data_IF_569328093533
#
_entry.id   IF_569328093533
#
_cell.length_a   1.000
_cell.length_b   1.000
_cell.length_c   1.000
_cell.angle_alpha   90.00
_cell.angle_beta   90.00
_cell.angle_gamma   90.00
#
_symmetry.space_group_name_H-M   'P 1'
#
loop_
_entity.id
_entity.type
_entity.pdbx_description
1 polymer ?
#
# COMPACT_ATOMS: atom_id res chain seq x y z
N UNK A 1 -14.55 4.15 20.73
CA UNK A 1 -13.44 2.64 20.95
C UNK A 1 -12.22 3.42 19.35
N UNK A 2 -11.12 2.90 19.69
CA UNK A 2 -10.01 2.99 18.82
C UNK A 2 -10.47 1.98 17.58
N UNK A 3 -10.54 2.81 16.35
CA UNK A 3 -11.01 2.15 15.19
C UNK A 3 -10.22 0.58 14.97
N UNK A 4 -8.72 0.28 15.11
CA UNK A 4 -7.50 -0.42 15.38
C UNK A 4 -8.30 -1.80 16.15
N UNK A 5 -8.65 -0.83 17.28
CA UNK A 5 -9.00 -2.30 18.18
C UNK A 5 -10.75 -2.56 18.14
N UNK A 6 -11.37 -2.08 17.52
CA UNK A 6 -12.72 -2.87 16.67
C UNK A 6 -12.73 -4.21 15.36
N UNK A 7 -11.23 -2.84 14.50
CA UNK A 7 -10.31 -4.88 13.64
C UNK A 7 -10.54 -5.84 14.39
N UNK A 8 -9.65 -5.77 15.26
CA UNK A 8 -8.98 -6.50 15.81
C UNK A 8 -9.82 -7.28 16.24
N UNK A 9 -10.97 -7.23 17.02
CA UNK A 9 -11.34 -7.67 18.17
C UNK A 9 -11.98 -9.69 17.44
N UNK A 10 -12.63 -8.99 16.17
CA UNK A 10 -12.70 -10.84 15.65
C UNK A 10 -11.79 -11.88 15.17
N UNK A 11 -10.66 -11.10 15.36
CA UNK A 11 -9.11 -11.77 14.66
C UNK A 11 -7.91 -12.04 15.69
N UNK A 12 -8.37 -11.67 16.99
CA UNK A 12 -7.43 -11.33 18.35
C UNK A 12 -6.61 -12.35 18.15
N UNK A 13 -7.15 -13.51 18.11
CA UNK A 13 -5.98 -14.61 18.54
C UNK A 13 -5.47 -15.31 17.32
N UNK A 14 -6.12 -15.63 16.10
CA UNK A 14 -5.23 -15.34 15.16
C UNK A 14 -4.09 -14.42 14.57
N UNK A 15 -4.79 -12.99 14.84
CA UNK A 15 -3.64 -12.05 14.98
C UNK A 15 -2.16 -12.10 15.33
N UNK A 16 -2.24 -12.67 17.27
CA UNK A 16 -1.40 -13.14 17.85
C UNK A 16 -0.81 -14.40 17.50
N UNK A 17 -1.13 -15.26 16.85
CA UNK A 17 -0.76 -16.14 16.22
C UNK A 17 0.47 -15.56 15.03
N UNK A 18 -0.03 -15.17 14.50
CA UNK A 18 0.89 -14.27 13.01
C UNK A 18 2.20 -13.94 13.43
N UNK A 19 1.60 -12.38 14.55
CA UNK A 19 2.59 -12.13 15.23
C UNK A 19 3.56 -12.98 15.71
N UNK A 20 3.28 -14.43 16.11
CA UNK A 20 4.58 -15.03 16.93
C UNK A 20 5.54 -15.88 15.57
N UNK A 21 4.64 -16.00 14.58
CA UNK A 21 4.50 -16.32 12.91
C UNK A 21 5.82 -15.67 12.67
N UNK A 22 5.46 -14.02 12.57
CA UNK A 22 6.38 -12.64 11.50
C UNK A 22 7.78 -12.83 12.54
N UNK A 23 7.43 -12.80 13.90
CA UNK A 23 8.58 -12.61 15.02
C UNK A 23 9.99 -13.90 14.56
N UNK A 24 9.14 -14.95 14.40
CA UNK A 24 10.18 -16.41 14.20
C UNK A 24 10.70 -16.13 12.93
N UNK A 25 9.90 -15.72 12.03
CA UNK A 25 10.97 -15.53 10.27
C UNK A 25 11.84 -14.53 10.33
N UNK A 26 11.64 -13.51 11.11
CA UNK A 26 12.51 -12.57 10.78
C UNK A 26 13.64 -13.04 12.13
N UNK A 27 14.46 -14.04 11.90
CA UNK A 27 15.86 -14.20 12.79
C UNK A 27 16.56 -15.12 11.66
N UNK A 28 17.73 -14.41 12.39
CA UNK A 28 19.00 -15.54 11.46
C UNK A 28 20.22 -15.39 12.40
N UNK A 29 21.20 -16.47 12.30
CA UNK A 29 22.18 -16.58 13.50
C UNK A 29 23.43 -16.13 12.30
N UNK A 30 23.30 -15.06 11.53
CA UNK A 30 24.12 -14.35 10.58
C UNK A 30 24.29 -13.25 11.05
N UNK A 31 25.65 -13.03 11.62
CA UNK A 31 25.31 -11.52 12.78
C UNK A 31 24.65 -10.39 12.13
N UNK A 32 25.86 -10.01 11.03
CA UNK A 32 24.88 -8.60 10.14
C UNK A 32 23.20 -8.71 9.88
N UNK A 33 22.78 -10.17 9.18
CA UNK A 33 21.59 -10.26 9.12
C UNK A 33 20.61 -10.40 10.50
N UNK A 34 21.22 -10.87 10.97
CA UNK A 34 20.13 -10.93 12.37
C UNK A 34 20.12 -9.72 13.23
N UNK A 35 20.73 -8.57 12.93
CA UNK A 35 20.88 -7.41 13.01
C UNK A 35 19.99 -6.47 12.46
N UNK A 36 20.05 -6.72 10.99
CA UNK A 36 19.06 -5.54 10.05
C UNK A 36 17.51 -6.82 10.18
N UNK A 37 17.52 -7.95 9.88
CA UNK A 37 16.16 -8.62 10.49
C UNK A 37 15.45 -8.01 11.57
N UNK A 38 16.31 -8.02 13.31
CA UNK A 38 15.63 -7.53 14.28
C UNK A 38 16.22 -5.94 14.13
N UNK A 39 16.02 -5.27 13.50
CA UNK A 39 15.99 -3.87 13.04
C UNK A 39 14.40 -3.70 12.81
N UNK A 40 14.39 -3.96 11.68
CA UNK A 40 13.20 -4.57 10.61
C UNK A 40 11.95 -4.59 11.49
N UNK A 41 12.13 -5.61 12.61
CA UNK A 41 11.06 -5.97 13.44
C UNK A 41 10.73 -5.09 14.74
N UNK A 42 11.68 -4.45 14.64
CA UNK A 42 11.39 -3.29 15.67
C UNK A 42 10.28 -2.04 14.97
N UNK A 43 10.20 -2.52 13.81
CA UNK A 43 9.95 -1.20 13.35
C UNK A 43 8.18 -1.71 12.51
N UNK A 44 7.61 -2.42 13.28
CA UNK A 44 6.29 -2.99 12.41
C UNK A 44 5.25 -2.24 12.92
N UNK A 45 4.47 -1.78 11.59
CA UNK A 45 3.33 -0.90 11.28
C UNK A 45 2.26 -1.51 12.14
N UNK A 46 1.09 -1.27 11.80
CA UNK A 46 -0.16 -1.31 12.35
C UNK A 46 -0.70 -2.82 11.66
N UNK A 47 0.07 -3.77 11.04
CA UNK A 47 0.11 -4.75 10.53
C UNK A 47 -1.67 -4.75 9.76
N UNK A 48 -2.12 -3.98 8.65
CA UNK A 48 -3.03 -4.08 8.42
C UNK A 48 -3.28 -4.84 7.07
N UNK A 49 -2.14 -4.88 6.51
CA UNK A 49 -2.45 -6.82 5.43
C UNK A 49 -3.08 -7.65 5.90
N UNK A 50 -1.93 -8.46 6.85
CA UNK A 50 -2.10 -9.49 7.64
C UNK A 50 -3.87 -9.19 7.99
N UNK A 51 -4.45 -8.61 8.98
CA UNK A 51 -5.51 -8.27 9.54
C UNK A 51 -6.56 -8.08 8.44
N UNK A 52 -5.97 -7.75 6.85
CA UNK A 52 -6.91 -7.51 5.89
C UNK A 52 -7.33 -9.32 5.61
N UNK A 53 -6.38 -10.38 4.85
CA UNK A 53 -6.05 -11.62 5.02
C UNK A 53 -6.82 -12.33 6.12
N UNK A 54 -6.46 -11.92 7.47
CA UNK A 54 -7.63 -12.99 8.63
C UNK A 54 -8.99 -12.41 8.25
N UNK A 55 -9.36 -11.26 8.23
CA UNK A 55 -10.80 -10.78 8.08
C UNK A 55 -11.31 -11.24 6.62
N UNK A 56 -10.69 -11.19 5.78
CA UNK A 56 -11.33 -12.27 4.58
C UNK A 56 -11.29 -13.17 4.50
N UNK A 57 -10.18 -14.20 5.39
CA UNK A 57 -10.26 -15.76 5.38
C UNK A 57 -11.88 -16.05 6.59
N UNK A 58 -11.75 -14.96 7.64
CA UNK A 58 -13.36 -15.42 8.25
C UNK A 58 -14.35 -15.43 8.01
N UNK A 59 -14.55 -14.11 6.88
CA UNK A 59 -15.70 -14.08 6.17
C UNK A 59 -16.56 -15.29 5.62
N UNK A 60 -15.19 -15.81 4.78
CA UNK A 60 -15.24 -16.79 4.04
C UNK A 60 -15.33 -18.42 4.61
N UNK A 61 -14.55 -18.62 5.48
CA UNK A 61 -14.65 -19.55 6.00
C UNK A 61 -13.61 -19.62 7.46
N UNK A 62 -13.02 -21.07 7.58
CA UNK A 62 -12.31 -20.90 8.90
C UNK A 62 -10.76 -20.72 9.21
N UNK A 63 -10.33 -19.49 9.48
CA UNK A 63 -8.90 -19.19 9.35
C UNK A 63 -8.35 -20.70 9.78
N UNK A 64 -6.93 -21.48 9.22
CA UNK A 64 -5.96 -22.34 9.01
C UNK A 64 -4.72 -21.92 9.00
N UNK A 65 -3.79 -22.71 8.76
CA UNK A 65 -2.11 -22.91 8.48
C UNK A 65 -1.66 -22.13 7.26
N UNK A 66 -2.71 -22.08 6.37
CA UNK A 66 -2.71 -21.62 4.97
C UNK A 66 -2.58 -19.92 5.00
N UNK A 67 -3.86 -20.09 5.87
CA UNK A 67 -3.72 -18.23 5.75
C UNK A 67 -3.22 -17.69 6.43
N UNK A 68 -2.95 -18.35 7.63
CA UNK A 68 -1.33 -17.78 8.11
C UNK A 68 -0.16 -17.61 7.73
N UNK A 69 -0.04 -18.61 6.81
CA UNK A 69 1.37 -18.57 5.95
C UNK A 69 1.34 -17.86 5.13
N UNK A 70 0.68 -17.45 4.14
CA UNK A 70 -0.07 -16.71 3.32
C UNK A 70 -0.12 -14.88 3.70
N UNK A 71 -0.68 -14.80 5.05
CA UNK A 71 -0.27 -13.28 5.68
C UNK A 71 0.73 -13.23 5.45
N UNK A 72 1.89 -13.62 6.32
CA UNK A 72 3.07 -14.01 6.35
C UNK A 72 3.58 -13.95 5.05
N UNK A 73 3.82 -14.66 4.13
CA UNK A 73 4.09 -14.43 2.58
C UNK A 73 4.02 -12.96 2.25
N UNK A 74 2.47 -12.39 2.22
CA UNK A 74 1.88 -11.24 1.23
C UNK A 74 3.15 -9.93 2.22
N UNK A 75 3.19 -10.11 4.09
CA UNK A 75 3.84 -8.74 4.75
C UNK A 75 5.13 -9.05 4.38
N UNK A 76 5.99 -10.10 4.46
CA UNK A 76 7.30 -10.53 3.96
C UNK A 76 7.65 -9.68 2.83
N UNK A 77 7.09 -10.41 1.61
CA UNK A 77 6.91 -9.50 0.37
C UNK A 77 6.78 -7.78 0.39
N UNK A 78 5.94 -7.97 0.79
CA UNK A 78 6.00 -5.97 1.01
C UNK A 78 6.79 -5.44 2.10
N UNK A 79 7.38 -6.04 2.61
CA UNK A 79 8.44 -5.34 3.28
C UNK A 79 10.01 -5.55 2.98
N UNK A 80 10.26 -6.67 1.98
CA UNK A 80 11.62 -6.87 1.08
C UNK A 80 11.15 -5.70 0.45
N UNK A 81 9.77 -5.40 -0.59
CA UNK A 81 9.98 -4.23 -1.98
C UNK A 81 10.02 -2.99 -0.85
N UNK A 82 9.82 -2.71 0.21
CA UNK A 82 9.70 -1.22 1.27
C UNK A 82 11.85 -1.41 0.91
N UNK A 83 12.08 -2.20 1.33
CA UNK A 83 13.75 -1.98 1.59
C UNK A 83 14.37 -1.85 0.43
N UNK A 84 13.76 -2.19 -0.66
CA UNK A 84 14.35 -2.22 -2.34
C UNK A 84 14.07 -1.02 -2.41
N UNK A 85 12.70 -0.75 -2.61
CA UNK A 85 12.43 1.26 -2.81
C UNK A 85 13.34 2.16 -2.16
N UNK A 86 13.51 1.82 -0.73
CA UNK A 86 14.50 2.80 -0.04
C UNK A 86 15.96 2.97 -0.74
N UNK A 87 16.45 2.05 -1.54
CA UNK A 87 17.58 1.75 -2.15
C UNK A 87 17.33 2.57 -3.90
N UNK A 88 16.00 2.25 -4.20
CA UNK A 88 15.83 2.77 -5.85
C UNK A 88 15.92 4.21 -5.76
N UNK A 89 14.91 5.08 -4.78
CA UNK A 89 15.00 6.19 -4.09
C UNK A 89 15.40 7.07 -3.94
N UNK A 90 17.15 6.31 -3.12
CA UNK A 90 17.93 6.78 -2.63
C UNK A 90 17.47 7.34 -1.16
N UNK A 91 16.31 6.55 -0.51
CA UNK A 91 15.59 7.46 0.90
C UNK A 91 16.45 7.10 1.93
N UNK A 92 17.24 8.32 2.60
CA UNK A 92 18.02 7.84 4.13
C UNK A 92 16.82 7.93 5.01
N UNK A 93 15.80 7.90 4.85
CA UNK A 93 14.78 7.80 6.48
C UNK A 93 13.05 7.26 5.89
N UNK A 94 12.72 6.24 6.54
CA UNK A 94 11.41 5.71 6.42
C UNK A 94 10.43 5.54 7.79
N UNK A 95 9.35 6.31 7.62
CA UNK A 95 8.77 6.57 8.84
C UNK A 95 9.19 7.50 9.56
N UNK A 96 10.29 8.51 9.62
CA UNK A 96 10.75 9.07 10.82
C UNK A 96 12.58 8.68 11.23
N UNK A 97 12.35 7.10 10.54
CA UNK A 97 14.06 6.72 11.39
C UNK A 97 14.57 6.41 10.21
N UNK A 98 15.49 5.83 10.45
CA UNK A 98 16.90 5.93 9.33
C UNK A 98 16.64 4.72 8.36
N UNK A 99 16.71 4.45 7.33
CA UNK A 99 16.61 3.57 6.23
C UNK A 99 17.41 2.11 6.50
N UNK A 100 17.55 1.36 5.75
CA UNK A 100 18.15 -0.28 6.15
C UNK A 100 19.99 0.51 5.51
N UNK A 101 19.43 1.26 4.09
CA UNK A 101 20.77 1.57 3.28
C UNK A 101 21.30 2.58 4.13
N UNK A 102 20.59 3.24 4.67
CA UNK A 102 21.08 4.29 5.60
C UNK A 102 22.35 4.36 6.33
N UNK A 103 21.34 2.72 6.84
CA UNK A 103 22.37 2.14 8.54
C UNK A 103 23.67 1.66 8.26
N UNK A 104 23.25 0.57 6.72
CA UNK A 104 23.92 -0.42 6.87
C UNK A 104 24.70 -0.29 5.45
N UNK A 105 24.22 -0.06 4.11
CA UNK A 105 24.38 0.41 2.74
C UNK A 105 23.59 -0.26 1.77
N UNK A 106 23.36 0.06 0.50
CA UNK A 106 22.96 -0.50 -0.77
C UNK A 106 22.90 -2.05 -0.75
N UNK A 107 24.09 -2.57 -0.27
CA UNK A 107 24.63 -3.90 -0.77
C UNK A 107 23.78 -4.51 0.33
N UNK A 108 23.99 -4.78 1.62
CA UNK A 108 23.18 -5.28 2.55
C UNK A 108 22.22 -5.04 2.36
N UNK A 109 21.31 -3.90 1.84
CA UNK A 109 19.86 -3.90 1.58
C UNK A 109 19.18 -4.52 0.59
N UNK A 110 20.06 -4.76 -0.54
CA UNK A 110 19.41 -5.58 -1.40
C UNK A 110 19.70 -7.06 -1.02
N UNK A 111 20.39 -7.56 -0.80
CA UNK A 111 20.81 -8.46 -0.08
C UNK A 111 19.68 -9.58 1.02
N UNK A 112 19.06 -8.34 1.67
CA UNK A 112 18.79 -8.42 3.10
C UNK A 112 16.67 -8.70 2.25
N UNK A 113 16.80 -7.63 1.40
CA UNK A 113 15.40 -7.67 0.66
C UNK A 113 15.44 -8.87 -0.20
N UNK A 114 16.44 -9.64 -0.93
CA UNK A 114 16.07 -11.14 -1.52
C UNK A 114 15.80 -11.95 -0.34
N UNK A 115 16.54 -11.64 0.81
CA UNK A 115 16.61 -13.06 1.85
C UNK A 115 15.32 -12.94 2.00
N UNK A 116 14.41 -11.87 2.60
CA UNK A 116 13.02 -11.43 2.91
C UNK A 116 11.79 -12.17 1.43
N UNK A 117 12.16 -11.98 0.44
CA UNK A 117 11.68 -12.42 -0.67
C UNK A 117 11.55 -13.91 -0.95
N UNK A 118 12.63 -14.65 -1.06
CA UNK A 118 13.02 -16.18 -0.90
C UNK A 118 12.01 -16.55 0.80
N UNK A 119 12.05 -15.98 1.64
CA UNK A 119 11.42 -16.22 2.87
C UNK A 119 9.87 -16.22 2.63
N UNK A 120 9.45 -15.02 2.14
CA UNK A 120 8.04 -14.86 1.76
C UNK A 120 7.37 -16.30 0.54
N UNK A 121 8.57 -16.35 -0.28
CA UNK A 121 8.23 -17.83 -1.38
C UNK A 121 8.07 -19.18 -0.68
N UNK A 122 9.07 -19.20 0.36
CA UNK A 122 8.82 -20.45 1.45
C UNK A 122 7.81 -20.70 2.17
N UNK A 123 7.18 -19.25 2.71
CA UNK A 123 5.86 -19.15 3.20
C UNK A 123 4.55 -19.60 2.44
N UNK A 124 4.60 -19.02 1.08
CA UNK A 124 3.69 -18.95 0.17
C UNK A 124 4.11 -20.92 -0.05
N UNK A 125 4.75 -21.26 -0.04
CA UNK A 125 5.10 -23.04 -0.82
C UNK A 125 4.38 -23.78 0.86
N UNK A 126 4.74 -23.32 2.13
CA UNK A 126 3.83 -24.02 3.28
C UNK A 126 3.10 -23.73 3.20
N UNK A 127 2.12 -22.99 2.25
CA UNK A 127 0.43 -23.11 2.35
C UNK A 127 -0.05 -24.62 1.59
N UNK A 128 0.78 -24.91 0.88
CA UNK A 128 0.47 -26.29 -0.46
C UNK A 128 -0.46 -25.88 -1.12
N UNK A 129 -1.49 -24.46 -1.08
CA UNK A 129 -1.96 -24.11 -2.35
C UNK A 129 -1.24 -23.83 -3.24
N UNK A 130 -1.23 -24.22 -4.66
CA UNK A 130 -0.56 -23.61 -5.74
C UNK A 130 -1.39 -22.04 -6.24
N UNK A 131 -2.31 -21.71 -6.07
CA UNK A 131 -2.76 -20.83 -6.04
C UNK A 131 -2.51 -19.54 -5.44
N UNK A 132 -2.35 -19.53 -3.97
CA UNK A 132 -1.27 -18.92 -3.38
C UNK A 132 0.43 -18.84 -3.66
N UNK A 133 0.56 -19.72 -3.97
CA UNK A 133 2.05 -19.10 -4.60
C UNK A 133 2.18 -18.37 -5.78
N UNK A 134 1.31 -18.85 -6.89
CA UNK A 134 0.90 -18.11 -8.48
C UNK A 134 0.46 -16.47 -7.76
N UNK A 135 0.18 -16.36 -6.76
CA UNK A 135 -0.75 -15.17 -6.39
C UNK A 135 0.33 -14.18 -6.38
N UNK A 136 1.22 -14.83 -4.71
CA UNK A 136 2.48 -13.91 -4.26
C UNK A 136 3.73 -13.71 -5.39
N UNK A 137 3.82 -14.73 -6.23
CA UNK A 137 4.62 -14.02 -7.62
C UNK A 137 3.51 -13.20 -8.69
N UNK A 138 2.70 -13.23 -8.71
CA UNK A 138 2.11 -12.72 -9.79
C UNK A 138 1.90 -10.99 -8.51
N UNK A 139 1.67 -10.80 -7.95
CA UNK A 139 2.05 -9.44 -6.84
C UNK A 139 3.39 -9.22 -7.34
N UNK A 140 4.73 -10.10 -6.95
CA UNK A 140 5.81 -9.85 -7.03
C UNK A 140 5.87 -8.90 -8.49
N UNK A 141 5.65 -9.51 -9.56
CA UNK A 141 5.76 -9.02 -11.09
C UNK A 141 4.96 -7.55 -10.87
N UNK A 142 3.65 -7.64 -10.51
CA UNK A 142 3.04 -6.55 -10.89
C UNK A 142 4.09 -4.88 -9.96
N UNK A 143 4.35 -5.14 -8.56
CA UNK A 143 5.24 -4.50 -7.93
C UNK A 143 6.14 -3.87 -8.73
N UNK A 144 6.96 -4.30 -8.96
CA UNK A 144 8.31 -4.57 -10.28
C UNK A 144 7.90 -3.56 -11.42
N UNK A 145 7.14 -3.77 -12.55
CA UNK A 145 6.78 -3.73 -13.53
C UNK A 145 5.73 -2.46 -12.74
N UNK A 146 4.75 -1.77 -12.03
CA UNK A 146 4.55 -0.48 -11.74
C UNK A 146 5.10 0.35 -11.32
N UNK A 147 6.43 -0.16 -10.84
CA UNK A 147 7.61 0.56 -10.75
C UNK A 147 7.88 1.01 -12.00
N UNK A 148 8.55 0.34 -12.86
CA UNK A 148 9.11 0.42 -13.72
C UNK A 148 8.18 1.40 -14.96
N UNK A 149 6.91 1.21 -14.49
CA UNK A 149 5.84 1.91 -15.57
C UNK A 149 5.94 3.77 -14.95
N UNK A 150 5.96 3.75 -13.79
CA UNK A 150 6.00 4.97 -12.89
C UNK A 150 7.26 5.49 -13.35
N UNK A 151 8.59 5.09 -13.48
CA UNK A 151 10.26 5.45 -13.52
C UNK A 151 9.83 6.27 -15.40
N UNK A 152 9.07 5.01 -16.45
CA UNK A 152 8.98 5.34 -17.68
C UNK A 152 7.70 6.73 -17.79
N UNK A 153 6.79 6.71 -16.86
CA UNK A 153 6.23 8.20 -16.74
C UNK A 153 6.61 9.78 -16.75
N UNK A 154 7.43 9.34 -15.84
CA UNK A 154 8.52 10.95 -16.58
C UNK A 154 8.53 11.68 -17.04
N UNK A 155 8.56 10.76 -18.26
CA UNK A 155 9.14 11.77 -19.69
C UNK A 155 7.54 11.81 -20.54
N UNK A 156 6.42 11.57 -19.84
CA UNK A 156 4.87 11.41 -20.58
C UNK A 156 4.41 13.19 -20.24
N UNK A 157 4.14 13.50 -21.23
CA UNK A 157 3.44 14.95 -21.16
C UNK A 157 2.43 14.94 -21.39
N UNK A 158 1.70 13.65 -21.23
CA UNK A 158 0.23 13.93 -20.79
C UNK A 158 -0.47 13.65 -19.47
N UNK A 159 -1.74 14.28 -18.97
CA UNK A 159 -1.99 14.66 -17.84
C UNK A 159 -3.05 13.32 -18.03
N UNK A 160 -3.36 11.79 -17.71
CA UNK A 160 -3.98 11.30 -17.95
C UNK A 160 -4.31 10.56 -16.63
N UNK A 161 -5.75 10.62 -16.24
CA UNK A 161 -6.03 10.22 -14.87
C UNK A 161 -6.49 8.72 -14.88
N UNK A 162 -6.81 7.96 -16.09
CA UNK A 162 -6.44 6.21 -16.69
C UNK A 162 -5.03 6.28 -16.05
N UNK A 163 -4.09 6.77 -16.79
CA UNK A 163 -2.69 6.52 -16.40
C UNK A 163 -1.94 6.61 -14.70
N UNK A 164 -2.70 7.38 -13.99
CA UNK A 164 -2.51 7.24 -12.66
C UNK A 164 -3.31 6.29 -12.12
N UNK A 165 -4.36 5.78 -12.87
CA UNK A 165 -5.34 4.73 -11.94
C UNK A 165 -4.53 3.83 -12.06
N UNK A 166 -4.31 3.17 -12.98
CA UNK A 166 -2.95 1.80 -13.67
C UNK A 166 -1.77 1.96 -12.89
N UNK A 167 -1.25 2.93 -12.75
CA UNK A 167 -0.11 2.93 -11.92
C UNK A 167 -0.46 2.83 -10.77
N UNK A 168 -1.47 3.16 -9.83
CA UNK A 168 -1.73 3.11 -8.21
C UNK A 168 -2.32 1.59 -8.10
N UNK A 169 -3.17 0.99 -8.56
CA UNK A 169 -3.58 -0.12 -9.12
C UNK A 169 -2.52 -1.59 -8.98
N UNK A 170 -1.56 -1.45 -9.92
CA UNK A 170 -0.10 -1.81 -9.99
C UNK A 170 0.65 -1.93 -8.51
N UNK A 171 0.88 -0.92 -8.00
CA UNK A 171 1.88 -0.47 -7.42
C UNK A 171 1.04 -0.72 -5.58
N UNK A 172 0.42 -0.25 -5.54
CA UNK A 172 -0.37 0.24 -4.18
C UNK A 172 -1.73 -0.63 -3.92
N UNK A 173 -2.88 -0.76 -4.65
CA UNK A 173 -3.65 -1.49 -4.36
C UNK A 173 -3.66 -3.00 -5.06
N UNK A 174 -2.39 -3.65 -5.46
CA UNK A 174 -2.39 -4.91 -5.39
C UNK A 174 -1.82 -5.25 -4.37
N UNK A 175 -1.30 -5.15 -3.71
CA UNK A 175 -1.27 -5.57 -1.92
C UNK A 175 -2.49 -6.07 -1.33
N UNK A 176 -3.48 -4.40 -1.36
CA UNK A 176 -4.83 -4.87 -0.77
C UNK A 176 -5.76 -6.23 -1.52
N UNK A 177 -5.84 -5.85 -2.98
CA UNK A 177 -6.25 -7.03 -3.36
C UNK A 177 -5.67 -8.00 -3.26
N UNK A 178 -4.28 -8.76 -3.40
CA UNK A 178 -4.04 -9.82 -2.73
C UNK A 178 -3.82 -10.37 -1.33
N UNK A 179 -3.81 -9.20 -0.86
CA UNK A 179 -4.38 -9.90 0.75
C UNK A 179 -5.76 -10.05 0.98
N UNK A 180 -6.38 -9.53 0.39
CA UNK A 180 -8.17 -9.76 0.56
C UNK A 180 -8.26 -10.94 -0.14
N UNK A 181 -8.06 -11.25 -1.40
CA UNK A 181 -8.14 -12.75 -2.39
C UNK A 181 -7.21 -13.84 -1.72
N UNK A 182 -6.27 -13.59 -1.40
CA UNK A 182 -5.32 -14.76 -0.51
C UNK A 182 -6.22 -15.17 0.60
N UNK A 183 -6.78 -14.24 1.37
CA UNK A 183 -7.78 -14.49 2.30
C UNK A 183 -9.01 -15.46 1.99
N UNK A 184 -9.51 -15.36 1.05
CA UNK A 184 -10.70 -15.96 0.62
C UNK A 184 -9.92 -17.44 0.23
N UNK A 185 -8.92 -17.36 -0.58
CA UNK A 185 -8.33 -18.70 -1.43
C UNK A 185 -7.70 -19.39 -0.05
N UNK A 186 -7.14 -19.36 0.81
CA UNK A 186 -6.63 -19.81 1.98
C UNK A 186 -7.60 -20.44 2.44
N UNK A 187 -9.24 -20.41 2.39
CA UNK A 187 -10.37 -21.12 3.25
C UNK A 187 -10.95 -21.77 1.97
N UNK A 188 -10.59 -21.54 1.23
CA UNK A 188 -10.93 -22.55 -0.41
C UNK A 188 -12.75 -21.71 -0.61
N UNK A 189 -12.72 -20.76 -0.64
CA UNK A 189 -13.92 -20.08 -0.90
C UNK A 189 -14.43 -19.98 -2.26
N UNK A 190 -15.60 -19.84 -2.53
CA UNK A 190 -16.01 -19.92 -4.26
C UNK A 190 -14.98 -19.51 -4.95
N UNK A 191 -14.78 -19.28 -6.65
CA UNK A 191 -14.65 -18.38 -7.10
C UNK A 191 -15.00 -17.04 -7.53
N UNK A 192 -16.01 -17.06 -7.14
CA UNK A 192 -17.21 -15.78 -6.93
C UNK A 192 -16.45 -15.03 -6.00
N UNK A 193 -16.71 -15.51 -4.26
CA UNK A 193 -16.41 -15.35 -3.59
C UNK A 193 -14.73 -14.38 -3.41
N UNK A 194 -13.61 -15.31 -4.38
CA UNK A 194 -12.53 -14.94 -4.45
C UNK A 194 -11.94 -13.33 -5.26
N UNK A 195 -13.12 -13.20 -5.87
CA UNK A 195 -12.84 -12.57 -6.83
C UNK A 195 -13.57 -11.22 -6.05
N UNK A 196 -14.62 -10.92 -5.48
CA UNK A 196 -15.26 -10.48 -5.24
C UNK A 196 -14.46 -9.53 -4.10
N UNK A 197 -13.98 -10.52 -3.08
CA UNK A 197 -12.66 -10.32 -2.03
C UNK A 197 -11.37 -9.91 -3.18
N UNK A 198 -10.98 -10.09 -3.84
CA UNK A 198 -9.96 -9.27 -4.52
C UNK A 198 -10.39 -7.76 -5.27
N UNK A 199 -11.70 -7.75 -5.43
CA UNK A 199 -12.39 -6.49 -6.28
C UNK A 199 -12.40 -5.39 -4.94
N UNK A 200 -12.96 -6.09 -3.66
CA UNK A 200 -12.95 -5.45 -2.45
C UNK A 200 -11.56 -4.88 -1.54
N UNK A 201 -10.51 -5.60 -2.04
CA UNK A 201 -9.39 -5.21 -1.87
C UNK A 201 -8.65 -3.85 -2.94
N UNK A 202 -9.00 -4.02 -3.93
CA UNK A 202 -8.58 -3.35 -5.06
C UNK A 202 -9.31 -1.72 -4.44
N UNK A 203 -10.51 -2.07 -4.07
CA UNK A 203 -10.95 -0.34 -4.21
C UNK A 203 -10.62 0.35 -2.80
N UNK A 204 -10.00 -0.59 -1.94
CA UNK A 204 -9.63 -0.43 -0.20
C UNK A 204 -8.10 0.73 -1.03
N UNK A 205 -7.42 -0.37 -1.93
CA UNK A 205 -5.87 0.10 -2.35
C UNK A 205 -6.30 1.40 -2.63
N UNK A 206 -6.68 1.52 -3.76
CA UNK A 206 -6.88 2.78 -4.56
C UNK A 206 -7.65 4.32 -3.46
N UNK A 207 -8.69 3.77 -2.98
CA UNK A 207 -9.08 4.33 -1.70
C UNK A 207 -7.67 5.10 -0.67
N UNK A 208 -6.66 3.92 -0.17
CA UNK A 208 -5.40 4.12 0.68
C UNK A 208 -4.60 5.39 -0.29
N UNK A 209 -4.68 5.02 -1.66
CA UNK A 209 -3.19 5.82 -2.78
C UNK A 209 -4.04 6.98 -2.34
N UNK A 210 -5.61 7.03 -2.80
CA UNK A 210 -6.06 8.84 -3.03
C UNK A 210 -5.63 9.60 -1.46
N UNK A 211 -5.63 8.55 -0.59
CA UNK A 211 -5.64 9.44 0.45
C UNK A 211 -4.29 9.76 1.18
N UNK A 212 -3.24 9.18 0.38
CA UNK A 212 -1.96 9.39 0.90
C UNK A 212 -1.53 10.64 -0.25
N UNK A 213 -2.02 11.01 -1.30
CA UNK A 213 -1.48 11.42 -2.20
C UNK A 213 -2.42 12.83 -2.15
N UNK A 214 -3.98 12.82 -1.29
CA UNK A 214 -4.20 14.21 -0.83
C UNK A 214 -3.49 14.30 0.21
N UNK A 215 -2.44 13.69 1.28
CA UNK A 215 -1.74 14.28 2.54
C UNK A 215 -0.85 15.26 2.19
N UNK A 216 -0.54 14.70 1.17
CA UNK A 216 0.91 15.71 0.44
C UNK A 216 0.78 16.75 0.25
N UNK A 217 -0.85 17.26 -0.09
CA UNK A 217 -0.83 18.72 -0.18
C UNK A 217 -1.24 19.17 1.12
N UNK A 218 -0.78 18.78 2.33
CA UNK A 218 -1.16 19.18 3.26
C UNK A 218 0.15 19.58 4.55
N UNK A 219 0.91 20.48 5.28
CA UNK A 219 2.04 19.99 5.96
C UNK A 219 2.05 19.23 6.74
N UNK A 220 2.69 18.21 7.13
CA UNK A 220 2.74 17.44 8.18
C UNK A 220 4.17 17.51 9.17
N UNK A 221 4.24 18.64 10.23
CA UNK A 221 5.02 18.78 11.18
C UNK A 221 6.10 17.67 11.47
N UNK A 222 4.75 16.70 11.89
CA UNK A 222 5.31 15.41 12.77
C UNK A 222 6.07 14.66 12.04
N UNK A 223 5.98 14.77 10.29
CA UNK A 223 7.08 13.81 9.82
C UNK A 223 7.98 14.69 9.42
N UNK A 224 7.91 16.20 9.50
CA UNK A 224 9.43 16.90 8.68
C UNK A 224 8.82 16.97 7.05
N UNK A 225 8.34 16.44 6.35
CA UNK A 225 8.16 16.63 4.82
C UNK A 225 7.52 17.91 4.21
N UNK A 226 7.93 18.32 3.49
CA UNK A 226 7.61 19.74 2.80
C UNK A 226 6.68 19.22 2.07
N UNK A 227 5.32 20.21 2.28
CA UNK A 227 3.97 20.47 0.89
C UNK A 227 4.92 20.27 -0.46
N UNK A 228 3.69 19.00 -1.07
CA UNK A 228 3.82 19.01 -2.48
C UNK A 228 5.61 17.62 -2.52
N UNK A 229 5.62 17.03 -1.77
CA UNK A 229 6.54 16.04 -1.98
C UNK A 229 6.60 15.30 -3.61
N UNK A 230 5.67 14.51 -3.73
CA UNK A 230 5.52 14.02 -4.92
C UNK A 230 5.43 14.71 -6.29
N UNK A 231 5.02 15.90 -6.13
CA UNK A 231 5.67 16.94 -7.39
C UNK A 231 7.34 17.33 -7.22
N UNK A 232 7.99 17.34 -6.03
CA UNK A 232 9.48 17.33 -6.25
C UNK A 232 9.73 16.31 -6.39
N UNK A 233 9.20 14.99 -6.57
CA UNK A 233 9.54 13.93 -7.15
C UNK A 233 9.02 13.80 -9.10
N UNK A 234 8.56 14.51 -9.46
CA UNK A 234 7.49 14.49 -10.70
C UNK A 234 6.55 14.04 -10.92
N UNK A 235 6.11 13.62 -9.66
CA UNK A 235 4.54 12.70 -9.62
C UNK A 235 3.70 14.29 -9.59
N UNK A 236 2.48 14.12 -10.58
CA UNK A 236 1.41 14.74 -10.41
C UNK A 236 -0.06 13.63 -9.91
N UNK A 237 -0.41 13.58 -8.99
CA UNK A 237 -1.55 12.90 -8.35
C UNK A 237 -2.63 13.39 -8.70
N UNK A 238 -3.70 13.12 -8.31
CA UNK A 238 -5.22 12.57 -8.33
C UNK A 238 -5.39 14.79 -8.73
N UNK A 239 -5.49 14.84 -7.23
CA UNK A 239 -5.78 16.51 -7.06
C UNK A 239 -5.01 17.05 -8.41
N UNK A 240 -4.10 16.91 -9.00
CA UNK A 240 -3.29 17.97 -9.51
C UNK A 240 -3.78 17.63 -11.25
N UNK A 241 -4.19 16.30 -11.58
CA UNK A 241 -4.54 15.71 -12.72
C UNK A 241 -6.01 16.25 -13.18
N UNK A 242 -6.61 16.44 -12.17
CA UNK A 242 -8.28 16.49 -11.93
C UNK A 242 -8.12 18.33 -12.99
N UNK A 243 -7.27 18.96 -12.12
CA UNK A 243 -7.24 20.66 -12.07
C UNK A 243 -6.25 21.00 -13.35
N UNK A 244 -5.84 20.35 -13.85
CA UNK A 244 -4.70 20.30 -15.10
C UNK A 244 -5.88 20.06 -16.67
N UNK A 245 -7.19 19.20 -16.27
CA UNK A 245 -7.56 18.89 -17.09
C UNK A 245 -8.87 19.89 -17.39
N UNK A 246 -9.19 20.44 -16.46
CA UNK A 246 -10.32 21.03 -16.24
C UNK A 246 -10.47 22.33 -15.82
N UNK A 247 -9.54 23.10 -15.22
CA UNK A 247 -8.69 24.59 -15.19
C UNK A 247 -8.01 24.55 -15.72
N UNK A 248 -7.03 24.51 -15.84
CA UNK A 248 -5.51 25.27 -16.22
C UNK A 248 -5.47 25.57 -17.49
N UNK A 249 -5.17 27.15 -17.11
CA UNK A 249 -4.52 27.69 -18.56
C UNK A 249 -3.16 27.02 -19.41
N UNK A 250 -2.39 27.57 -20.28
CA UNK A 250 -1.00 26.94 -20.67
C UNK A 250 -0.12 27.49 -19.95
N UNK A 251 -0.37 28.19 -19.19
CA UNK A 251 0.95 28.85 -17.98
C UNK A 251 1.00 27.52 -16.77
N UNK A 252 -0.51 26.90 -16.33
CA UNK A 252 -0.19 26.31 -15.44
C UNK A 252 0.50 24.69 -15.81
N UNK A 253 -0.38 24.78 -17.43
CA UNK A 253 0.02 22.87 -18.37
C UNK A 253 1.64 23.16 -18.26
N UNK A 254 2.26 24.45 -18.86
CA UNK A 254 3.58 24.26 -18.76
C UNK A 254 4.20 24.29 -17.27
N UNK A 255 3.92 24.71 -16.54
CA UNK A 255 4.52 24.82 -15.14
C UNK A 255 4.68 23.12 -14.37
N UNK A 256 3.41 22.43 -14.84
CA UNK A 256 3.16 21.21 -14.50
C UNK A 256 3.97 20.30 -15.38
N UNK A 257 4.29 20.71 -16.56
CA UNK A 257 5.92 19.63 -17.30
C UNK A 257 6.61 20.28 -16.40
N UNK A 258 7.11 21.21 -16.48
CA UNK A 258 8.61 21.12 -15.74
C UNK A 258 8.56 20.75 -14.17
N UNK A 259 7.29 20.46 -13.81
CA UNK A 259 7.32 19.68 -12.50
C UNK A 259 8.15 18.32 -12.76
N UNK A 260 7.37 17.54 -13.92
CA UNK A 260 7.27 16.69 -13.92
C UNK A 260 8.35 16.20 -14.32
N UNK A 261 9.15 17.40 -15.06
CA UNK A 261 10.86 17.37 -15.49
C UNK A 261 11.55 17.24 -14.76
N UNK A 262 11.28 17.62 -13.78
CA UNK A 262 12.04 18.11 -12.08
C UNK A 262 12.51 19.43 -12.79
N UNK A 263 12.39 20.58 -13.35
CA UNK A 263 13.08 21.36 -13.38
C UNK A 263 12.24 22.77 -12.67
N UNK A 264 11.17 22.70 -11.90
CA UNK A 264 10.00 23.62 -11.27
C UNK A 264 11.08 23.51 -9.99
N UNK A 265 11.22 25.36 -9.53
CA UNK A 265 11.85 25.07 -8.01
C UNK A 265 10.41 25.36 -7.08
N UNK A 266 10.96 25.42 -5.72
CA UNK A 266 10.32 24.93 -4.50
C UNK A 266 8.92 25.84 -4.17
N UNK A 267 9.48 27.02 -5.32
CA UNK A 267 8.29 28.33 -4.95
C UNK A 267 7.27 27.65 -5.78
N UNK A 268 7.60 27.70 -6.98
CA UNK A 268 6.64 27.11 -8.07
C UNK A 268 6.15 26.07 -7.76
N UNK A 269 6.78 25.00 -7.06
CA UNK A 269 5.51 23.77 -7.19
C UNK A 269 4.63 24.28 -5.26
N UNK A 270 4.84 25.22 -4.78
CA UNK A 270 4.42 25.43 -3.54
C UNK A 270 3.32 26.89 -3.90
N UNK A 271 3.51 27.30 -5.21
CA UNK A 271 2.70 27.96 -5.74
C UNK A 271 1.41 26.96 -6.04
N UNK A 272 2.12 25.84 -7.21
CA UNK A 272 0.87 25.16 -7.83
C UNK A 272 0.15 24.01 -6.64
N UNK A 273 0.86 23.70 -6.05
CA UNK A 273 -0.31 23.30 -4.96
C UNK A 273 -1.24 23.81 -4.85
N UNK A 274 -0.63 25.19 -4.25
CA UNK A 274 -2.15 26.43 -3.31
C UNK A 274 -2.94 26.56 -4.71
N UNK A 275 -2.71 26.66 -6.21
CA UNK A 275 -3.75 26.74 -7.17
C UNK A 275 -4.50 25.14 -6.90
N UNK A 276 -4.02 23.93 -6.95
CA UNK A 276 -4.77 22.83 -6.85
C UNK A 276 -5.85 22.64 -5.83
N UNK A 277 -5.15 23.22 -4.75
CA UNK A 277 -5.85 23.55 -3.80
C UNK A 277 -7.51 24.36 -3.68
N UNK A 278 -7.23 25.35 -4.53
CA UNK A 278 -8.23 26.73 -4.73
C UNK A 278 -9.34 26.01 -5.97
N UNK A 279 -8.44 25.41 -6.60
CA UNK A 279 -9.39 25.04 -8.32
C UNK A 279 -9.83 24.00 -7.69
N UNK A 280 -10.05 23.25 -6.20
CA UNK A 280 -10.99 22.29 -6.13
C UNK A 280 -10.38 20.76 -6.08
N UNK A 281 -9.15 20.69 -6.45
CA UNK A 281 -8.72 18.99 -6.59
C UNK A 281 -8.69 18.44 -5.42
N UNK A 282 -8.38 19.40 -4.49
CA UNK A 282 -8.68 18.12 -3.20
C UNK A 282 -10.42 17.98 -3.12
N UNK A 283 -11.17 18.27 -3.45
CA UNK A 283 -12.35 17.90 -3.09
C UNK A 283 -13.00 16.79 -4.45
N UNK A 284 -12.44 17.08 -5.69
CA UNK A 284 -12.46 16.39 -6.89
C UNK A 284 -11.76 14.38 -6.17
N UNK A 285 -10.76 14.86 -5.05
CA UNK A 285 -9.75 13.45 -4.93
C UNK A 285 -10.97 13.10 -3.65
N UNK A 286 -11.18 13.83 -2.99
CA UNK A 286 -11.85 13.40 -1.41
C UNK A 286 -13.34 12.47 -2.05
N UNK A 287 -13.85 13.47 -3.18
CA UNK A 287 -15.02 12.61 -3.60
C UNK A 287 -14.53 11.28 -4.42
N UNK A 288 -14.14 11.35 -4.82
CA UNK A 288 -13.06 10.11 -5.64
C UNK A 288 -12.93 8.66 -4.81
N UNK A 289 -12.09 9.11 -3.67
CA UNK A 289 -12.04 8.13 -2.86
C UNK A 289 -13.18 7.74 -1.69
N UNK A 290 -13.84 8.24 -1.81
CA UNK A 290 -15.30 8.11 -0.57
C UNK A 290 -15.74 7.09 -1.78
N UNK A 291 -16.16 7.80 -2.82
CA UNK A 291 -17.09 6.71 -4.19
C UNK A 291 -16.31 5.37 -3.95
N UNK A 292 -14.39 4.91 -3.92
CA UNK A 292 -13.75 3.98 -3.96
C UNK A 292 -14.25 3.44 -2.33
N UNK A 293 -15.03 3.54 -1.21
CA UNK A 293 -15.28 3.31 0.16
C UNK A 293 -16.33 2.76 -0.31
N UNK A 294 -17.44 3.47 -0.46
CA UNK A 294 -18.65 2.90 -1.00
C UNK A 294 -18.72 1.77 -1.87
N UNK A 295 -17.91 1.59 -3.14
CA UNK A 295 -17.98 0.66 -3.44
C UNK A 295 -17.41 -0.72 -3.08
N UNK A 296 -16.29 -0.16 -2.17
CA UNK A 296 -15.70 -1.40 -1.37
C UNK A 296 -16.70 -1.92 -0.62
N UNK A 297 -17.54 -1.12 0.32
CA UNK A 297 -18.65 -1.53 1.49
C UNK A 297 -20.05 -2.51 0.35
N UNK A 298 -20.25 -2.11 -0.66
CA UNK A 298 -21.01 -2.44 -1.29
C UNK A 298 -20.70 -4.32 -1.82
N UNK A 299 -19.49 -4.40 -1.56
CA UNK A 299 -19.03 -6.30 -2.27
C UNK A 299 -19.19 -7.25 -0.67
N UNK A 300 -19.78 -6.01 0.09
CA UNK A 300 -20.03 -7.16 1.57
C UNK A 300 -21.23 -7.94 1.67
N UNK A 301 -20.97 -9.08 1.61
CA UNK A 301 -22.46 -10.11 1.83
C UNK A 301 -23.24 -9.37 2.81
N UNK A 302 -24.87 -9.47 2.12
CA UNK A 302 -25.81 -9.03 3.03
C UNK A 302 -25.98 -9.67 4.67
N UNK A 303 -25.47 -11.56 4.69
CA UNK A 303 -25.71 -12.72 5.29
C UNK A 303 -24.85 -12.37 5.42
N UNK A 304 -23.81 -11.73 6.65
CA UNK A 304 -22.53 -12.12 7.51
C UNK A 304 -22.78 -11.91 8.99
N UNK A 305 -21.68 -12.12 9.87
CA UNK A 305 -21.51 -11.98 10.97
C UNK A 305 -21.47 -10.21 11.35
N UNK A 306 -22.59 -9.82 12.36
CA UNK A 306 -22.35 -8.51 12.64
C UNK A 306 -21.57 -8.28 12.83
N UNK A 307 -20.24 -8.90 14.06
CA UNK A 307 -19.00 -8.49 14.27
C UNK A 307 -18.02 -8.58 13.30
N UNK A 308 -18.12 -8.91 12.43
CA UNK A 308 -17.17 -9.11 11.52
C UNK A 308 -17.42 -7.73 10.53
N UNK A 309 -18.87 -7.35 9.94
CA UNK A 309 -19.23 -6.43 9.50
C UNK A 309 -18.51 -5.16 10.17
N UNK A 310 -18.47 -4.71 11.23
CA UNK A 310 -18.56 -3.84 12.11
C UNK A 310 -16.69 -3.84 11.80
N UNK A 311 -16.55 -5.01 11.67
CA UNK A 311 -15.11 -4.87 11.87
C UNK A 311 -14.30 -4.38 10.14
N UNK A 312 -14.78 -4.86 9.24
CA UNK A 312 -14.34 -4.55 7.59
C UNK A 312 -15.00 -3.44 7.66
N UNK A 313 -16.38 -3.14 8.09
CA UNK A 313 -16.42 -1.54 7.81
C UNK A 313 -15.39 -0.79 8.68
N UNK A 314 -15.17 -0.57 9.43
CA UNK A 314 -13.78 0.11 10.59
C UNK A 314 -12.42 0.21 9.74
N UNK A 315 -12.56 -1.12 8.77
CA UNK A 315 -11.18 -0.90 8.38
C UNK A 315 -11.18 -0.32 7.02
N UNK A 316 -12.62 -0.13 6.67
CA UNK A 316 -12.86 0.83 4.99
C UNK A 316 -12.63 2.29 5.67
N UNK A 317 -13.23 2.76 6.89
CA UNK A 317 -13.47 3.57 7.48
C UNK A 317 -11.81 4.39 7.95
N UNK A 318 -11.13 2.89 8.49
CA UNK A 318 -9.76 3.38 8.69
C UNK A 318 -8.95 4.10 8.01
N UNK A 319 -9.11 3.62 6.49
CA UNK A 319 -8.14 3.70 5.43
C UNK A 319 -8.62 5.26 4.76
N UNK A 320 -9.87 5.97 5.11
CA UNK A 320 -10.26 6.91 4.61
C UNK A 320 -10.01 8.46 5.55
N UNK A 321 -10.45 7.75 6.61
CA UNK A 321 -10.58 8.85 7.86
C UNK A 321 -9.24 8.69 8.74
N UNK A 322 -7.86 8.25 8.35
CA UNK A 322 -6.65 8.74 8.93
C UNK A 322 -6.32 9.72 8.99
N UNK A 323 -5.88 9.98 10.04
CA UNK A 323 -5.13 11.82 9.70
C UNK A 323 -3.40 11.20 9.65
N UNK A 324 -2.58 10.40 9.43
CA UNK A 324 -1.54 10.03 9.26
C UNK A 324 -1.67 8.66 8.73
#
# INVERSE_FOLDING_TARGET
>A
MDKIEIIKRPIERELSEFKALFDAALTSTAPILGDVLGYIRKRNGKMMRPMLVLLMAKLYGKINPATLHSALSLELLHTASLVHDDVVDKSDKRRGQASVNALYDNRVSVLVGDYMLATSLRHAAYTKEIELVDLVARLGQNLSEGEIVQLANTSNTEFSEEIYFDVIRKKTAALFTASAESGALSVKASAEDVDNAALFGEMIGVAFQIKDDIFDYFENEALGKPTGNDMLEGKLTLPALYVLNEKADEEKRELALRIRSLKASHEEIASFVSYVKQEGGIEYADRVMHDYRDKALALLPQQMDESLRTALTAYVDYVVDRTK
#
